data_IF_170876449546
#
_entry.id   IF_170876449546
#
_cell.length_a   1.000
_cell.length_b   1.000
_cell.length_c   1.000
_cell.angle_alpha   90.00
_cell.angle_beta   90.00
_cell.angle_gamma   90.00
#
_symmetry.space_group_name_H-M   'P 1'
#
loop_
_entity.id
_entity.type
_entity.pdbx_description
1 polymer ?
#
# COMPACT_ATOMS: atom_id res chain seq x y z
N UNK A 1 -2.10 3.02 -17.92
CA UNK A 1 -3.43 3.62 -18.10
C UNK A 1 -4.08 2.68 -17.27
N UNK A 2 -5.02 3.01 -16.06
CA UNK A 2 -5.92 2.41 -15.05
C UNK A 2 -6.96 2.32 -15.81
N UNK A 3 -7.83 1.05 -15.77
CA UNK A 3 -9.06 1.45 -16.08
C UNK A 3 -10.02 0.27 -14.81
N UNK A 4 -10.86 1.03 -14.39
CA UNK A 4 -11.98 0.28 -13.07
C UNK A 4 -13.01 0.71 -13.47
N UNK A 5 -13.95 -0.35 -13.88
CA UNK A 5 -15.28 -0.46 -14.24
C UNK A 5 -16.14 -1.15 -13.36
N UNK A 6 -17.35 -0.63 -12.22
CA UNK A 6 -18.34 -1.27 -12.01
C UNK A 6 -17.88 -1.93 -10.76
N UNK A 7 -16.63 -1.55 -9.87
CA UNK A 7 -15.91 -2.18 -9.13
C UNK A 7 -16.66 -2.20 -7.64
N UNK A 8 -17.27 -3.49 -6.93
CA UNK A 8 -17.85 -3.46 -5.63
C UNK A 8 -17.14 -4.69 -4.81
N UNK A 9 -17.17 -4.39 -3.59
CA UNK A 9 -16.71 -4.95 -2.24
C UNK A 9 -17.43 -5.37 -1.14
N UNK A 10 -17.80 -6.31 -0.85
CA UNK A 10 -18.10 -6.18 0.87
C UNK A 10 -18.16 -7.08 1.41
N UNK A 11 -17.81 -6.59 2.86
CA UNK A 11 -17.04 -7.32 3.37
C UNK A 11 -17.97 -7.99 4.89
N UNK A 12 -18.04 -9.62 4.85
CA UNK A 12 -18.89 -9.82 6.28
C UNK A 12 -18.28 -9.87 7.33
N UNK A 13 -18.63 -9.16 8.24
CA UNK A 13 -18.21 -9.20 9.54
C UNK A 13 -18.84 -9.67 10.79
N UNK A 14 -18.61 -10.17 11.30
CA UNK A 14 -19.74 -10.92 13.00
C UNK A 14 -19.94 -10.17 13.91
N UNK A 15 -20.96 -10.03 13.92
CA UNK A 15 -21.70 -8.93 15.04
C UNK A 15 -21.49 -9.70 16.43
N UNK A 16 -20.36 -9.12 16.95
CA UNK A 16 -20.07 -9.35 18.75
C UNK A 16 -21.21 -8.63 19.32
N UNK A 17 -22.03 -9.05 19.94
CA UNK A 17 -22.30 -8.78 21.01
C UNK A 17 -21.63 -8.73 22.55
N UNK A 18 -21.82 -7.55 22.90
CA UNK A 18 -20.71 -7.19 24.16
C UNK A 18 -21.64 -7.98 25.32
N UNK A 19 -20.27 -8.76 25.80
CA UNK A 19 -21.28 -9.07 27.33
C UNK A 19 -20.91 -10.72 27.34
N UNK A 20 -20.35 -11.26 28.27
CA UNK A 20 -20.48 -13.08 28.93
C UNK A 20 -21.15 -14.10 28.38
N UNK A 21 -23.00 -13.49 28.89
CA UNK A 21 -23.98 -13.92 28.59
C UNK A 21 -24.66 -14.11 27.54
N UNK A 22 -23.95 -13.45 26.64
CA UNK A 22 -23.84 -13.31 24.80
C UNK A 22 -23.12 -13.77 23.96
N UNK A 23 -21.91 -14.36 24.88
CA UNK A 23 -20.61 -15.02 24.14
C UNK A 23 -20.91 -16.39 23.88
N UNK A 24 -21.86 -17.36 24.75
CA UNK A 24 -22.22 -18.26 24.26
C UNK A 24 -23.70 -18.52 23.38
N UNK A 25 -24.39 -17.56 23.25
CA UNK A 25 -25.67 -16.88 22.24
C UNK A 25 -24.57 -17.04 20.78
N UNK A 26 -23.52 -16.27 20.97
CA UNK A 26 -22.81 -15.89 19.41
C UNK A 26 -22.36 -16.96 19.11
N UNK A 27 -21.95 -18.32 19.84
CA UNK A 27 -21.74 -19.58 19.35
C UNK A 27 -22.23 -20.40 18.70
N UNK A 28 -23.96 -20.16 18.71
CA UNK A 28 -24.93 -20.97 18.11
C UNK A 28 -25.76 -19.34 16.88
N UNK A 29 -25.18 -18.35 17.05
CA UNK A 29 -26.28 -17.77 16.40
C UNK A 29 -25.26 -16.77 15.41
N UNK A 30 -25.28 -17.10 14.11
CA UNK A 30 -24.20 -16.61 13.02
C UNK A 30 -24.62 -15.82 12.47
N UNK A 31 -24.40 -14.40 12.93
CA UNK A 31 -24.99 -13.06 12.81
C UNK A 31 -24.00 -12.42 11.58
N UNK A 32 -24.28 -11.95 10.67
CA UNK A 32 -23.18 -11.42 10.11
C UNK A 32 -23.39 -9.70 9.88
N UNK A 33 -22.75 -9.03 9.63
CA UNK A 33 -23.27 -7.44 8.76
C UNK A 33 -22.40 -7.39 7.81
N UNK A 34 -23.32 -6.96 6.57
CA UNK A 34 -22.33 -6.84 5.69
C UNK A 34 -22.23 -5.17 5.36
N UNK A 35 -20.65 -5.01 5.46
CA UNK A 35 -20.16 -3.56 4.68
C UNK A 35 -19.78 -3.48 3.70
N UNK A 36 -20.46 -2.47 2.80
CA UNK A 36 -20.17 -2.15 1.43
C UNK A 36 -19.34 -1.11 1.23
N UNK A 37 -17.69 -2.27 1.39
CA UNK A 37 -16.88 -1.37 1.08
C UNK A 37 -16.45 -0.54 -0.29
N UNK A 38 -17.01 -1.23 -1.24
CA UNK A 38 -17.38 -0.43 -2.37
C UNK A 38 -18.74 -0.90 -3.35
N UNK A 39 -19.27 0.75 -3.87
CA UNK A 39 -21.00 0.16 -4.27
C UNK A 39 -20.71 1.12 -5.36
N UNK A 40 -19.87 0.13 -6.74
CA UNK A 40 -20.42 0.75 -7.78
C UNK A 40 -19.34 1.96 -8.38
N UNK A 41 -17.93 1.25 -7.99
CA UNK A 41 -17.07 2.20 -8.27
C UNK A 41 -15.87 2.42 -9.77
N UNK A 42 -16.43 3.32 -10.10
CA UNK A 42 -16.00 3.26 -11.92
C UNK A 42 -14.83 4.85 -12.05
N UNK A 43 -13.82 4.42 -12.89
CA UNK A 43 -13.08 5.64 -12.90
C UNK A 43 -11.52 5.38 -14.27
N UNK A 44 -11.11 6.03 -14.50
CA UNK A 44 -10.12 5.59 -15.57
C UNK A 44 -8.80 7.16 -15.32
N UNK A 45 -7.55 6.19 -15.63
CA UNK A 45 -6.68 7.24 -14.96
C UNK A 45 -5.09 6.95 -15.97
N UNK A 46 -4.73 7.93 -17.09
CA UNK A 46 -4.12 7.70 -18.00
C UNK A 46 -2.31 7.76 -17.54
N UNK A 47 -1.34 7.40 -18.65
CA UNK A 47 -0.42 7.20 -18.57
C UNK A 47 0.26 9.00 -17.89
N UNK A 48 0.98 9.11 -16.96
CA UNK A 48 1.15 10.01 -16.55
C UNK A 48 0.80 11.01 -15.73
N UNK A 49 -0.17 10.53 -15.47
CA UNK A 49 -0.99 11.39 -14.53
C UNK A 49 -0.94 11.05 -12.76
N UNK A 50 -0.91 12.30 -12.00
CA UNK A 50 -0.88 12.24 -10.84
C UNK A 50 -2.24 12.63 -10.29
N UNK A 51 -2.61 11.50 -9.58
CA UNK A 51 -4.19 11.18 -9.17
C UNK A 51 -4.71 11.56 -7.47
N UNK A 52 -5.30 12.32 -6.99
CA UNK A 52 -5.69 11.99 -5.41
C UNK A 52 -6.99 11.63 -5.88
N UNK A 53 -6.95 10.81 -5.12
CA UNK A 53 -8.48 9.99 -4.39
C UNK A 53 -8.80 10.25 -3.34
N UNK A 54 -10.26 10.96 -3.15
CA UNK A 54 -10.25 11.85 -2.22
C UNK A 54 -11.82 11.23 -1.62
N UNK A 55 -12.08 11.29 -0.43
CA UNK A 55 -13.11 11.18 0.21
C UNK A 55 -12.93 10.55 1.50
N UNK A 56 -14.30 10.57 2.17
CA UNK A 56 -14.14 10.82 3.50
C UNK A 56 -13.66 9.31 4.25
N UNK A 57 -13.57 9.23 5.70
CA UNK A 57 -13.34 7.78 6.09
C UNK A 57 -14.30 6.80 6.18
N UNK A 58 -14.09 5.95 5.75
CA UNK A 58 -14.84 4.84 5.37
C UNK A 58 -15.47 4.57 3.75
N UNK A 59 -14.97 5.45 2.96
CA UNK A 59 -15.22 5.81 1.84
C UNK A 59 -14.70 4.70 0.37
N UNK A 60 -13.83 3.50 1.21
CA UNK A 60 -13.86 2.81 0.37
C UNK A 60 -11.91 2.80 -0.33
N UNK A 61 -11.52 4.22 -0.02
CA UNK A 61 -10.09 4.47 -0.21
C UNK A 61 -9.38 3.44 -0.32
N UNK A 62 -8.55 3.28 1.02
CA UNK A 62 -7.83 1.78 1.18
C UNK A 62 -8.62 0.61 0.33
N UNK A 63 -9.50 0.68 0.68
CA UNK A 63 -10.08 -1.13 -0.18
C UNK A 63 -9.62 -0.97 -2.41
N UNK A 64 -10.10 0.29 -2.44
CA UNK A 64 -9.34 0.72 -3.70
C UNK A 64 -8.12 0.53 -4.12
N UNK A 65 -7.30 1.15 -2.98
CA UNK A 65 -5.94 1.14 -3.58
C UNK A 65 -5.81 -0.66 -3.23
N UNK A 66 -6.17 -1.48 -2.37
CA UNK A 66 -5.60 -2.59 -1.98
C UNK A 66 -6.33 -4.03 -3.19
N UNK A 67 -7.81 -3.45 -4.11
CA UNK A 67 -7.79 -3.91 -5.30
C UNK A 67 -6.88 -3.66 -6.61
N UNK A 68 -6.73 -1.90 -6.68
CA UNK A 68 -5.78 -1.72 -7.43
C UNK A 68 -4.35 -2.58 -7.46
N UNK A 69 -4.02 -2.84 -6.09
CA UNK A 69 -2.64 -3.23 -6.00
C UNK A 69 -2.17 -5.17 -5.77
N UNK A 70 -3.82 -5.30 -6.28
CA UNK A 70 -3.95 -6.83 -6.20
C UNK A 70 -3.94 -7.90 -5.06
N UNK A 71 -4.06 -7.05 -4.15
CA UNK A 71 -4.30 -7.52 -2.25
C UNK A 71 -5.60 -8.02 -2.24
N UNK A 72 -6.95 -7.35 -2.83
CA UNK A 72 -8.23 -7.83 -3.20
C UNK A 72 -8.63 -7.86 -3.76
N UNK A 73 -9.74 -9.12 -3.90
CA UNK A 73 -10.45 -9.80 -5.34
C UNK A 73 -11.71 -8.61 -5.09
N UNK A 74 -12.15 -7.86 -6.12
CA UNK A 74 -13.25 -7.08 -5.98
C UNK A 74 -14.26 -8.73 -6.27
N UNK A 75 -15.88 -8.31 -5.35
CA UNK A 75 -16.75 -9.21 -5.88
C UNK A 75 -17.47 -9.44 -7.32
N UNK A 76 -17.25 -8.04 -7.68
CA UNK A 76 -17.58 -7.89 -9.01
C UNK A 76 -16.96 -6.62 -9.43
N UNK A 77 -17.07 -6.47 -11.23
CA UNK A 77 -16.59 -5.17 -11.93
C UNK A 77 -15.30 -5.80 -12.58
N UNK A 78 -14.48 -4.94 -13.01
CA UNK A 78 -13.54 -4.92 -13.59
C UNK A 78 -12.36 -4.17 -13.40
N UNK A 79 -11.24 -4.81 -13.50
CA UNK A 79 -9.98 -3.80 -13.39
C UNK A 79 -8.80 -3.99 -13.99
N UNK A 80 -8.48 -2.95 -15.24
CA UNK A 80 -6.98 -3.45 -15.98
C UNK A 80 -6.27 -2.22 -15.86
N UNK A 81 -4.78 -2.38 -15.28
CA UNK A 81 -4.32 -1.94 -15.63
C UNK A 81 -2.85 -2.31 -16.11
N UNK A 82 -1.98 -1.38 -17.03
CA UNK A 82 -1.35 -2.10 -18.05
C UNK A 82 -1.72 -2.97 -18.80
N UNK A 83 -2.56 -3.28 -19.05
CA UNK A 83 -3.08 -4.64 -19.77
C UNK A 83 -3.65 -6.10 -19.07
N UNK A 84 -3.18 -5.92 -17.62
CA UNK A 84 -3.42 -6.58 -16.80
C UNK A 84 -4.43 -6.85 -15.60
N UNK A 85 -4.92 -7.86 -15.27
CA UNK A 85 -6.05 -7.83 -14.18
C UNK A 85 -4.97 -7.89 -12.60
N UNK A 86 -5.33 -7.29 -11.90
CA UNK A 86 -4.14 -7.22 -10.74
C UNK A 86 -4.39 -8.31 -10.06
N UNK A 87 -5.23 -9.07 -9.56
CA UNK A 87 -5.40 -10.06 -9.14
C UNK A 87 -5.22 -11.37 -9.77
N UNK A 88 -5.08 -11.74 -11.54
CA UNK A 88 -5.20 -12.76 -12.10
C UNK A 88 -3.44 -12.64 -12.12
N UNK A 89 -3.12 -11.44 -12.76
CA UNK A 89 -1.12 -11.47 -12.97
C UNK A 89 -0.47 -11.18 -11.84
N UNK A 90 -0.89 -11.29 -10.80
CA UNK A 90 -0.29 -10.73 -9.40
C UNK A 90 1.17 -10.58 -9.66
N UNK A 91 1.84 -11.53 -9.59
CA UNK A 91 3.39 -11.71 -10.12
C UNK A 91 3.71 -10.52 -10.73
N UNK A 92 3.46 -10.55 -11.88
CA UNK A 92 3.56 -9.85 -13.33
C UNK A 92 3.47 -8.22 -12.53
N UNK A 93 2.04 -8.14 -12.02
CA UNK A 93 1.47 -6.37 -11.69
C UNK A 93 2.44 -5.97 -10.61
N UNK A 94 2.22 -7.07 -10.01
CA UNK A 94 3.34 -6.34 -8.37
C UNK A 94 4.85 -6.21 -9.22
N UNK A 95 5.17 -6.58 -9.78
CA UNK A 95 6.76 -6.19 -10.00
C UNK A 95 6.75 -4.67 -10.99
N UNK A 96 5.90 -4.27 -11.29
CA UNK A 96 5.76 -3.36 -11.84
C UNK A 96 4.95 -1.51 -11.44
N UNK A 97 4.50 -1.69 -9.82
CA UNK A 97 3.98 -1.12 -9.12
C UNK A 97 4.71 -1.02 -7.80
N UNK A 98 4.93 0.19 -7.10
CA UNK A 98 5.20 0.49 -6.03
C UNK A 98 3.92 0.75 -5.33
N UNK A 99 4.21 0.64 -3.62
CA UNK A 99 2.86 0.83 -2.85
C UNK A 99 3.13 1.25 -1.62
N UNK A 100 3.00 2.22 -0.85
CA UNK A 100 2.82 2.72 0.21
C UNK A 100 1.79 2.55 1.08
N UNK A 101 1.80 2.02 2.04
CA UNK A 101 0.61 2.00 3.04
C UNK A 101 1.13 2.53 4.71
N UNK A 102 0.20 3.44 4.93
CA UNK A 102 0.76 4.62 5.94
C UNK A 102 0.76 3.26 7.56
N UNK A 103 -0.24 3.04 7.50
CA UNK A 103 0.04 2.01 8.74
C UNK A 103 0.42 0.47 8.56
N UNK A 104 1.31 0.54 7.40
CA UNK A 104 2.07 -1.00 7.28
C UNK A 104 3.71 -0.82 7.10
N UNK A 105 4.01 -1.13 7.36
CA UNK A 105 6.01 -1.65 7.12
C UNK A 105 6.75 -2.21 6.09
N UNK A 106 7.22 -1.57 5.25
CA UNK A 106 7.65 -2.59 4.40
C UNK A 106 9.08 -3.46 4.68
N UNK A 107 9.50 -2.30 5.64
CA UNK A 107 10.92 -2.52 6.34
C UNK A 107 10.99 -3.57 7.55
N UNK A 108 11.99 -4.07 7.59
CA UNK A 108 12.21 -5.11 8.64
C UNK A 108 12.69 -4.28 9.93
N UNK A 109 11.81 -4.58 10.79
CA UNK A 109 11.44 -3.47 12.30
C UNK A 109 13.31 -3.71 12.76
N UNK A 110 14.05 -4.70 13.16
CA UNK A 110 15.15 -4.60 13.65
C UNK A 110 15.99 -5.03 13.14
N UNK A 111 15.74 -4.62 11.84
CA UNK A 111 17.61 -4.32 11.03
C UNK A 111 17.93 -3.01 10.51
N UNK A 112 18.56 -2.69 10.02
CA UNK A 112 19.30 -1.30 9.67
C UNK A 112 18.05 -1.25 8.04
N UNK A 113 18.12 -0.18 7.86
CA UNK A 113 16.81 0.46 6.36
C UNK A 113 18.06 -0.19 5.14
N UNK A 114 19.04 -0.34 5.14
CA UNK A 114 19.68 -0.48 3.93
C UNK A 114 20.25 -2.28 3.94
N UNK A 115 19.11 -2.99 4.65
CA UNK A 115 19.14 -4.31 4.81
C UNK A 115 18.11 -4.86 4.32
N UNK A 116 16.67 -3.63 4.64
CA UNK A 116 15.70 -4.33 4.22
C UNK A 116 15.99 -4.03 2.19
N UNK A 117 16.26 -2.57 2.29
CA UNK A 117 16.52 -2.16 0.44
C UNK A 117 17.22 -3.27 0.10
N UNK A 118 18.14 -4.49 0.61
CA UNK A 118 18.99 -5.29 -0.20
C UNK A 118 17.64 -6.67 -0.35
N UNK A 119 16.71 -6.59 0.62
CA UNK A 119 15.93 -7.64 0.96
C UNK A 119 14.90 -7.41 -0.67
N UNK A 120 14.60 -6.19 -0.76
CA UNK A 120 13.86 -5.15 -1.84
C UNK A 120 14.31 -5.76 -2.60
N UNK A 121 16.00 -5.26 -3.10
CA UNK A 121 16.25 -5.54 -4.46
C UNK A 121 16.55 -7.35 -5.23
N UNK A 122 16.37 -7.78 -3.88
CA UNK A 122 16.21 -9.95 -4.00
C UNK A 122 15.20 -9.71 -4.44
N UNK A 123 14.54 -9.42 -3.79
CA UNK A 123 12.87 -9.76 -4.11
C UNK A 123 11.86 -9.50 -5.37
N UNK A 124 12.76 -8.33 -5.73
CA UNK A 124 12.83 -7.80 -7.46
C UNK A 124 13.13 -7.68 -8.34
N UNK A 125 14.55 -8.81 -8.03
CA UNK A 125 15.04 -9.12 -8.84
C UNK A 125 16.40 -7.90 -9.48
N UNK A 126 16.43 -7.42 -8.85
CA UNK A 126 17.20 -6.29 -9.32
C UNK A 126 18.65 -5.87 -9.04
N UNK A 127 19.13 -5.54 -10.43
CA UNK A 127 20.75 -5.81 -10.60
C UNK A 127 21.52 -4.78 -9.96
N UNK A 128 22.64 -5.79 -9.62
CA UNK A 128 23.63 -4.33 -8.60
C UNK A 128 23.70 -3.36 -8.78
N UNK A 129 24.13 -2.86 -10.44
CA UNK A 129 24.48 -1.96 -11.37
C UNK A 129 23.28 -0.87 -10.63
N UNK A 130 21.77 -1.10 -10.92
CA UNK A 130 20.34 -0.21 -10.88
C UNK A 130 20.38 -0.22 -9.65
N UNK A 131 20.76 -1.39 -9.00
CA UNK A 131 20.59 -0.64 -7.21
C UNK A 131 20.96 -0.26 -6.61
N UNK A 132 22.43 -0.04 -7.18
CA UNK A 132 23.61 1.37 -6.48
C UNK A 132 23.07 2.38 -7.25
N UNK A 133 22.76 2.55 -8.27
CA UNK A 133 22.59 3.83 -8.47
C UNK A 133 20.99 4.23 -8.35
N UNK A 134 20.00 4.02 -8.08
CA UNK A 134 18.51 3.91 -7.39
C UNK A 134 18.33 4.02 -6.20
N UNK A 135 19.40 3.16 -5.60
CA UNK A 135 20.14 3.95 -3.88
C UNK A 135 20.58 5.59 -3.75
N UNK A 136 21.10 5.36 -4.87
CA UNK A 136 22.29 6.79 -4.46
C UNK A 136 20.89 8.25 -4.59
N UNK A 137 20.50 7.77 -6.24
CA UNK A 137 19.36 8.84 -6.32
C UNK A 137 18.30 9.19 -4.84
N UNK A 138 17.50 7.94 -4.41
CA UNK A 138 16.76 7.75 -3.52
C UNK A 138 17.57 8.46 -2.06
N UNK A 139 18.60 8.11 -1.93
CA UNK A 139 19.26 8.67 -0.73
C UNK A 139 19.21 10.39 -1.03
N UNK A 140 19.79 10.51 -2.09
CA UNK A 140 19.94 12.43 -2.23
C UNK A 140 18.66 12.63 -2.24
N UNK A 141 17.43 12.24 -2.77
CA UNK A 141 16.33 12.47 -2.89
C UNK A 141 15.55 13.00 -1.80
N UNK A 142 15.99 11.52 -0.70
CA UNK A 142 14.81 11.58 0.24
C UNK A 142 15.49 12.06 2.03
N UNK A 143 16.76 12.46 1.27
CA UNK A 143 17.58 13.22 2.83
C UNK A 143 18.07 11.87 3.69
N UNK A 144 18.25 10.64 3.25
CA UNK A 144 18.51 9.46 3.77
C UNK A 144 19.72 8.50 4.62
N UNK A 145 20.56 9.28 3.70
CA UNK A 145 22.38 9.17 4.80
C UNK A 145 22.37 9.21 5.63
N UNK A 146 21.93 9.58 6.57
CA UNK A 146 22.22 10.01 8.19
C UNK A 146 21.67 8.41 8.81
N UNK A 147 20.58 8.04 7.88
CA UNK A 147 19.84 7.07 8.98
C UNK A 147 19.53 5.47 7.98
N UNK A 148 20.34 5.04 6.50
CA UNK A 148 20.52 3.91 6.17
C UNK A 148 21.12 2.91 7.14
N UNK A 149 21.69 2.86 7.79
CA UNK A 149 22.12 2.06 9.17
C UNK A 149 21.81 2.36 10.18
N UNK A 150 20.24 2.68 10.54
CA UNK A 150 19.80 2.91 11.58
C UNK A 150 18.73 1.57 11.63
N UNK A 151 18.30 1.18 12.60
CA UNK A 151 16.98 -0.35 12.79
C UNK A 151 16.28 0.65 12.28
N UNK A 152 14.96 0.27 11.86
CA UNK A 152 13.55 0.60 11.30
C UNK A 152 12.48 0.79 12.70
N UNK A 153 12.91 0.08 13.65
CA UNK A 153 12.29 0.86 15.05
C UNK A 153 12.64 2.37 15.53
N UNK A 154 13.84 2.72 15.51
CA UNK A 154 14.82 3.88 15.86
C UNK A 154 14.08 4.90 15.21
N UNK A 155 13.92 4.74 13.98
CA UNK A 155 13.74 5.44 13.18
C UNK A 155 12.27 6.52 13.75
N UNK A 156 12.15 7.67 13.51
CA UNK A 156 11.36 9.03 13.74
C UNK A 156 10.01 8.45 12.30
N UNK A 157 8.77 9.01 12.84
CA UNK A 157 7.64 8.69 12.13
C UNK A 157 8.09 8.60 10.28
N UNK A 158 8.87 10.44 10.29
CA UNK A 158 8.63 10.96 9.16
C UNK A 158 10.14 10.24 8.56
N UNK A 159 11.38 10.04 9.18
CA UNK A 159 12.17 9.39 8.31
C UNK A 159 11.92 8.05 8.03
N UNK A 160 10.99 7.16 8.65
CA UNK A 160 10.10 5.67 8.54
C UNK A 160 9.72 5.87 6.98
N UNK A 161 9.03 7.14 7.08
CA UNK A 161 8.01 6.93 6.03
C UNK A 161 8.79 7.83 4.54
N UNK A 162 10.01 8.31 4.72
CA UNK A 162 10.80 8.72 3.53
C UNK A 162 11.73 7.12 3.12
N UNK A 163 11.82 6.66 4.24
CA UNK A 163 12.81 4.83 4.01
C UNK A 163 11.21 4.28 3.06
N UNK A 164 10.01 4.35 3.19
CA UNK A 164 8.95 3.61 3.27
C UNK A 164 8.94 4.13 1.57
N UNK A 165 8.96 5.40 1.17
CA UNK A 165 8.58 5.79 -0.21
C UNK A 165 10.17 5.17 -0.68
N UNK A 166 11.31 5.28 -0.66
CA UNK A 166 12.52 5.24 -1.19
C UNK A 166 12.06 3.32 -1.63
N UNK A 167 12.11 2.85 -0.85
CA UNK A 167 11.39 1.05 -0.65
C UNK A 167 11.12 0.83 -1.80
N UNK A 168 9.56 1.44 -1.68
CA UNK A 168 8.67 1.35 -3.08
C UNK A 168 9.16 1.92 -4.70
N UNK A 169 10.36 2.62 -4.32
CA UNK A 169 10.64 2.89 -5.56
C UNK A 169 11.81 2.45 -5.98
N UNK A 170 12.60 1.22 -5.23
CA UNK A 170 13.90 0.87 -5.56
C UNK A 170 14.22 0.09 -6.74
N UNK A 171 13.18 -0.66 -7.25
CA UNK A 171 12.67 -1.38 -8.53
C UNK A 171 12.16 -0.72 -9.36
N UNK A 172 12.35 0.51 -9.37
CA UNK A 172 11.39 1.69 -10.28
C UNK A 172 10.14 1.33 -11.09
N UNK A 173 9.30 0.84 -10.20
CA UNK A 173 7.49 0.87 -10.33
C UNK A 173 7.13 1.77 -11.63
N UNK A 174 6.48 1.23 -12.66
CA UNK A 174 5.61 2.39 -13.31
C UNK A 174 4.53 3.39 -12.73
N UNK A 175 4.28 2.14 -11.66
CA UNK A 175 2.91 3.19 -11.16
C UNK A 175 3.56 3.23 -9.33
N UNK A 176 2.53 4.42 -8.67
CA UNK A 176 2.90 4.30 -7.13
C UNK A 176 1.61 4.51 -6.76
N UNK A 177 1.45 3.52 -5.99
CA UNK A 177 0.10 4.15 -5.04
C UNK A 177 0.83 4.17 -3.28
N UNK A 178 -0.17 5.61 -3.33
CA UNK A 178 0.08 6.00 -1.68
C UNK A 178 -1.48 5.72 -1.08
N UNK A 179 -1.26 5.08 0.19
CA UNK A 179 -2.32 4.62 1.27
C UNK A 179 -1.91 5.64 1.94
N UNK A 180 -2.46 7.10 2.40
CA UNK A 180 -2.55 7.58 3.65
C UNK A 180 -0.99 8.14 3.83
N UNK A 181 0.02 8.55 3.18
CA UNK A 181 1.32 8.73 3.17
C UNK A 181 1.77 9.42 4.53
N UNK A 182 1.08 10.51 4.80
CA UNK A 182 1.35 11.35 5.95
C UNK A 182 0.50 11.39 6.92
N UNK A 183 0.06 10.24 6.62
CA UNK A 183 -0.38 9.90 8.46
C UNK A 183 0.36 9.80 9.46
N UNK A 184 -0.67 10.92 10.70
CA UNK A 184 0.83 11.00 12.47
C UNK A 184 1.67 11.69 11.72
N UNK A 185 2.17 12.51 10.31
CA UNK A 185 3.25 13.31 10.25
C UNK A 185 2.66 14.64 10.75
N UNK A 186 4.05 15.21 11.44
CA UNK A 186 4.34 16.65 11.95
C UNK A 186 3.87 17.67 10.69
N UNK A 187 3.75 19.09 10.88
CA UNK A 187 3.72 19.44 9.42
C UNK A 187 5.17 19.88 8.81
N UNK A 188 6.26 19.75 9.48
CA UNK A 188 7.59 20.02 8.62
C UNK A 188 8.03 18.71 7.50
N UNK A 189 7.62 17.45 8.22
CA UNK A 189 7.70 15.96 8.11
C UNK A 189 7.00 15.71 6.99
N UNK A 190 5.54 16.46 7.01
CA UNK A 190 4.76 16.46 5.42
C UNK A 190 5.37 17.37 4.70
N UNK A 191 6.12 18.25 4.52
CA UNK A 191 6.55 18.94 3.07
C UNK A 191 7.41 18.37 3.22
N UNK A 192 8.39 17.11 4.03
CA UNK A 192 9.35 16.56 3.00
C UNK A 192 9.81 15.18 2.74
N UNK A 193 7.99 14.93 2.71
CA UNK A 193 7.04 13.56 1.88
C UNK A 193 6.32 14.07 0.62
#
# INVERSE_FOLDING_TARGET
MIQAEHLQKTFRVRKRNAGFKNAAKAFFSREYEEIHALNDVSFRIEDGEAVGYIGPNGAGKSSTIKILSGILTPDSGTCVIDGRVPWKDRRAHVSQIGVVFGQRSQLCWDVPVIDSFELIRDIYAVTEDVYKRNLRDLTDLLNLSEILKTPARSLSLGQRMRCEIAASLLHRPKILFLDEPTIGLDAVSKLAV
#
